data_IF_834541246731
#
_entry.id   IF_834541246731
#
_cell.length_a   1.000
_cell.length_b   1.000
_cell.length_c   1.000
_cell.angle_alpha   90.00
_cell.angle_beta   90.00
_cell.angle_gamma   90.00
#
_symmetry.space_group_name_H-M   'P 1'
#
loop_
_entity.id
_entity.type
_entity.pdbx_description
1 polymer ?
#
# COMPACT_ATOMS: atom_id res chain seq x y z
N UNK A 1 -23.53 5.11 -18.86
CA UNK A 1 -23.09 6.24 -17.96
C UNK A 1 -21.59 6.06 -16.60
N UNK A 2 -20.62 5.97 -17.13
CA UNK A 2 -19.07 5.16 -16.67
C UNK A 2 -18.74 6.54 -16.34
N UNK A 3 -18.68 7.31 -15.20
CA UNK A 3 -17.54 7.91 -14.60
C UNK A 3 -16.10 7.62 -15.03
N UNK A 4 -15.70 8.94 -15.20
CA UNK A 4 -13.81 8.46 -15.27
C UNK A 4 -13.26 8.70 -14.09
N UNK A 5 -13.19 7.86 -13.05
CA UNK A 5 -12.90 8.38 -11.58
C UNK A 5 -11.26 9.23 -11.82
N UNK A 6 -11.24 10.45 -11.47
CA UNK A 6 -10.40 11.13 -11.36
C UNK A 6 -8.89 10.88 -10.69
N UNK A 7 -8.08 10.90 -11.16
CA UNK A 7 -6.50 10.52 -10.51
C UNK A 7 -5.91 9.19 -10.36
N UNK A 8 -5.63 8.80 -11.24
CA UNK A 8 -5.37 7.13 -11.38
C UNK A 8 -3.89 6.92 -9.91
N UNK A 9 -3.96 7.37 -9.17
CA UNK A 9 -3.79 6.17 -8.31
C UNK A 9 -3.97 4.53 -8.78
N UNK A 10 -3.68 4.07 -9.70
CA UNK A 10 -3.84 2.86 -10.06
C UNK A 10 -2.64 1.70 -9.63
N UNK A 11 -3.11 1.31 -8.40
CA UNK A 11 -2.03 0.29 -8.00
C UNK A 11 -2.34 -0.91 -8.93
N UNK A 12 -3.02 -1.32 -9.24
CA UNK A 12 -3.23 -2.82 -10.59
C UNK A 12 -2.36 -2.22 -11.49
N UNK A 13 -2.57 -0.91 -12.14
CA UNK A 13 -0.74 -0.97 -13.34
C UNK A 13 -0.05 -0.86 -12.56
N UNK A 14 0.66 -0.35 -11.53
CA UNK A 14 1.44 -0.44 -10.70
C UNK A 14 2.17 -2.24 -10.30
N UNK A 15 0.86 -2.76 -10.10
CA UNK A 15 0.94 -4.26 -9.55
C UNK A 15 1.35 -5.33 -11.01
N UNK A 16 0.78 -4.76 -12.21
CA UNK A 16 1.06 -5.42 -13.08
C UNK A 16 2.34 -5.11 -13.95
N UNK A 17 2.50 -3.25 -13.50
CA UNK A 17 4.04 -3.38 -13.88
C UNK A 17 5.08 -4.13 -13.08
N UNK A 18 5.17 -4.22 -11.82
CA UNK A 18 5.50 -5.01 -10.87
C UNK A 18 6.00 -6.72 -11.25
N UNK A 19 4.30 -6.95 -11.81
CA UNK A 19 4.66 -8.48 -12.39
C UNK A 19 5.28 -8.60 -13.49
N UNK A 20 5.43 -7.78 -14.15
CA UNK A 20 5.83 -7.44 -15.99
C UNK A 20 7.25 -7.42 -15.78
N UNK A 21 7.42 -6.82 -14.44
CA UNK A 21 9.51 -6.59 -14.69
C UNK A 21 9.94 -8.16 -14.21
N UNK A 22 10.80 -7.93 -14.95
CA UNK A 22 11.48 -9.42 -15.33
C UNK A 22 13.31 -9.59 -14.42
N UNK A 23 13.85 -8.00 -14.26
CA UNK A 23 15.08 -7.64 -14.06
C UNK A 23 14.56 -6.59 -12.89
N UNK A 24 16.05 -6.73 -11.57
CA UNK A 24 16.00 -6.33 -10.49
C UNK A 24 15.89 -4.59 -10.67
N UNK A 25 16.44 -4.59 -11.96
CA UNK A 25 16.67 -3.18 -12.00
C UNK A 25 15.04 -2.17 -12.81
N UNK A 26 14.76 -2.96 -13.53
CA UNK A 26 13.13 -2.71 -14.15
C UNK A 26 12.31 -2.10 -12.74
N UNK A 27 12.25 -3.50 -11.81
CA UNK A 27 11.73 -3.07 -10.30
C UNK A 27 12.11 -2.31 -9.82
N UNK A 28 13.13 -1.87 -9.87
CA UNK A 28 13.73 -0.33 -9.06
C UNK A 28 13.29 0.73 -9.57
N UNK A 29 13.45 0.93 -11.09
CA UNK A 29 12.80 1.96 -11.62
C UNK A 29 11.59 2.38 -11.42
N UNK A 30 10.46 1.22 -11.48
CA UNK A 30 9.02 1.00 -11.56
C UNK A 30 8.78 1.29 -10.20
N UNK A 31 9.55 0.71 -9.45
CA UNK A 31 9.41 1.39 -7.80
C UNK A 31 9.94 2.84 -7.63
N UNK A 32 10.64 3.69 -8.28
CA UNK A 32 11.24 4.77 -7.90
C UNK A 32 10.16 5.69 -8.53
N UNK A 33 9.37 5.25 -9.77
CA UNK A 33 8.26 6.16 -10.80
C UNK A 33 7.22 6.21 -9.66
N UNK A 34 7.00 5.14 -9.12
CA UNK A 34 5.85 5.07 -7.88
C UNK A 34 6.06 5.50 -6.62
N UNK A 35 7.43 5.57 -6.07
CA UNK A 35 7.68 5.87 -5.10
C UNK A 35 7.25 7.42 -4.92
N UNK A 36 6.68 8.44 -4.71
CA UNK A 36 5.79 9.10 -4.71
C UNK A 36 4.55 9.75 -5.40
N UNK A 37 3.54 8.66 -5.48
CA UNK A 37 2.78 8.62 -6.11
C UNK A 37 1.99 8.42 -5.09
N UNK A 38 1.03 9.38 -4.75
CA UNK A 38 -0.24 8.89 -3.85
C UNK A 38 -1.20 8.61 -4.05
N UNK A 39 -2.56 8.58 -3.57
CA UNK A 39 -3.61 8.35 -3.67
C UNK A 39 -4.38 8.02 -2.27
N UNK A 40 -5.82 8.48 -2.86
CA UNK A 40 -7.11 8.01 -1.57
C UNK A 40 -7.39 7.06 -1.97
N UNK A 41 -7.30 5.67 -1.16
CA UNK A 41 -8.18 4.67 -1.90
C UNK A 41 -9.05 3.71 -0.64
N UNK A 42 -10.29 3.18 -0.91
CA UNK A 42 -11.13 2.44 -0.25
C UNK A 42 -10.66 1.17 0.27
N UNK A 43 -10.35 0.83 1.70
CA UNK A 43 -10.05 -0.11 2.39
C UNK A 43 -10.40 -0.80 3.31
N UNK A 44 -10.66 -2.25 3.00
CA UNK A 44 -11.46 -2.91 4.67
C UNK A 44 -10.43 -3.34 5.24
N UNK A 45 -10.60 -2.95 6.37
CA UNK A 45 -8.51 -3.31 7.12
C UNK A 45 -9.52 -4.80 7.44
N UNK A 46 -8.60 -5.75 7.34
CA UNK A 46 -8.68 -7.76 7.52
C UNK A 46 -8.66 -7.92 8.75
N UNK A 47 -6.85 -7.21 9.20
CA UNK A 47 -6.14 -7.76 9.86
C UNK A 47 -5.65 -6.58 10.57
N UNK A 48 -4.81 -6.44 11.52
CA UNK A 48 -3.97 -4.98 11.91
C UNK A 48 -2.63 -6.22 12.94
N UNK A 49 -1.25 -5.87 12.78
CA UNK A 49 -0.47 -5.95 13.51
C UNK A 49 0.90 -4.67 13.57
N UNK A 50 1.69 -5.20 14.43
CA UNK A 50 2.79 -3.82 14.48
C UNK A 50 3.59 -4.09 13.39
N UNK A 51 4.16 -3.01 12.77
CA UNK A 51 5.15 -2.82 11.81
C UNK A 51 5.98 -3.69 12.31
N UNK A 52 6.88 -4.77 12.04
CA UNK A 52 8.04 -5.37 12.25
C UNK A 52 8.85 -5.17 10.65
N UNK A 53 9.91 -4.46 10.51
CA UNK A 53 10.75 -4.87 8.88
C UNK A 53 12.28 -4.25 9.40
N UNK A 54 13.42 -4.71 8.85
CA UNK A 54 14.76 -4.62 9.41
C UNK A 54 15.46 -3.42 7.93
N UNK A 55 15.08 -2.00 8.33
CA UNK A 55 15.27 -1.42 7.11
C UNK A 55 14.00 -0.02 6.90
N UNK A 56 13.03 -0.03 8.02
CA UNK A 56 11.94 0.40 7.81
C UNK A 56 12.74 2.31 8.66
N UNK A 57 12.25 3.32 7.75
CA UNK A 57 12.40 4.57 8.45
C UNK A 57 11.99 4.56 10.33
N UNK A 58 12.70 5.04 10.86
CA UNK A 58 12.20 5.30 12.47
C UNK A 58 10.80 5.93 12.78
N UNK A 59 10.17 6.53 11.06
CA UNK A 59 9.10 6.92 11.27
C UNK A 59 8.09 5.92 11.42
N UNK A 60 7.81 5.01 10.68
CA UNK A 60 7.16 3.51 10.54
C UNK A 60 7.65 2.59 12.00
N UNK A 61 8.76 2.87 12.23
CA UNK A 61 9.73 1.90 13.42
C UNK A 61 8.64 1.85 14.72
N UNK A 62 7.78 0.65 14.64
CA UNK A 62 7.16 0.55 15.83
C UNK A 62 5.79 0.81 16.00
N UNK A 63 5.86 1.83 14.41
CA UNK A 63 4.11 1.87 14.13
C UNK A 63 3.61 0.25 13.84
N UNK A 64 2.08 0.45 13.13
CA UNK A 64 1.25 -0.43 12.60
C UNK A 64 1.17 -1.10 11.35
N UNK A 65 1.34 -2.35 11.06
CA UNK A 65 0.91 -3.12 9.76
C UNK A 65 -0.70 -3.06 9.43
N UNK A 66 -1.72 -2.47 8.40
CA UNK A 66 -2.81 -3.19 7.97
C UNK A 66 -2.72 -3.98 7.06
N UNK A 67 -2.86 -5.11 7.22
CA UNK A 67 -3.64 -6.06 6.03
C UNK A 67 -5.19 -5.91 5.93
N UNK A 68 -4.93 -4.81 4.66
CA UNK A 68 -6.92 -4.43 4.44
C UNK A 68 -7.49 -4.91 2.67
N UNK A 69 -8.20 -5.02 2.43
CA UNK A 69 -8.92 -5.52 1.32
C UNK A 69 -9.13 -4.30 0.44
N UNK A 70 -8.98 -4.22 -0.87
CA UNK A 70 -9.27 -2.99 -1.37
C UNK A 70 -10.15 -3.46 -2.74
N UNK A 71 -11.03 -3.85 -3.13
CA UNK A 71 -12.04 -3.74 -4.76
C UNK A 71 -11.58 -4.41 -5.41
N UNK A 72 -10.84 -3.40 -6.35
CA UNK A 72 -10.26 -3.65 -7.65
C UNK A 72 -8.95 -4.50 -7.59
N UNK A 73 -8.26 -4.55 -6.39
CA UNK A 73 -6.92 -5.39 -6.54
C UNK A 73 -6.76 -6.28 -4.98
N UNK A 74 -7.93 -6.45 -4.42
CA UNK A 74 -7.74 -7.72 -3.33
C UNK A 74 -7.47 -6.79 -1.87
N UNK A 75 -5.80 -7.62 -1.51
CA UNK A 75 -5.27 -8.20 -0.41
C UNK A 75 -4.07 -7.30 -0.44
N UNK A 76 -4.01 -5.99 0.43
CA UNK A 76 -2.97 -4.94 0.19
C UNK A 76 -2.00 -4.99 1.48
N UNK A 77 -0.94 -4.57 1.95
CA UNK A 77 -0.37 -4.38 3.21
C UNK A 77 -0.04 -2.49 3.00
N UNK A 78 -0.05 -2.12 4.36
CA UNK A 78 -0.51 -0.49 4.31
C UNK A 78 0.29 -0.28 5.99
N UNK A 79 1.37 -0.03 5.38
CA UNK A 79 2.39 0.34 7.26
C UNK A 79 1.52 1.75 7.66
N UNK A 80 1.72 1.95 8.58
CA UNK A 80 1.03 3.48 9.41
C UNK A 80 2.13 3.44 10.26
N UNK A 81 3.01 4.74 10.30
CA UNK A 81 3.81 5.17 11.06
C UNK A 81 3.44 5.70 12.42
N UNK A 82 4.63 5.59 13.19
CA UNK A 82 4.12 5.32 14.77
C UNK A 82 3.31 6.37 15.47
N UNK A 83 3.14 7.41 14.86
CA UNK A 83 2.25 8.48 14.81
C UNK A 83 0.97 8.82 14.51
N UNK A 84 0.94 8.16 13.55
CA UNK A 84 -0.72 7.65 12.87
C UNK A 84 -1.32 7.05 14.37
N UNK A 85 -2.97 7.74 14.06
CA UNK A 85 -3.48 6.39 15.17
C UNK A 85 -3.94 5.71 14.41
N UNK A 86 -3.62 4.21 14.51
CA UNK A 86 -3.62 3.02 14.78
C UNK A 86 -5.01 2.65 15.13
N UNK A 87 -5.38 3.07 16.18
CA UNK A 87 -6.54 2.58 17.23
C UNK A 87 -7.79 2.44 16.42
N UNK A 88 -8.35 3.75 15.48
CA UNK A 88 -9.19 3.27 14.59
C UNK A 88 -9.31 2.05 13.66
N UNK A 89 -8.44 2.08 13.05
CA UNK A 89 -8.10 0.65 12.27
C UNK A 89 -8.21 -0.31 13.14
N UNK A 90 -9.09 -1.43 12.69
CA UNK A 90 -9.82 -2.56 13.76
C UNK A 90 -10.05 -3.46 12.14
N UNK A 91 -10.25 -5.13 12.72
CA UNK A 91 -10.87 -5.98 11.61
C UNK A 91 -12.17 -5.31 11.45
N UNK A 92 -12.36 -5.24 10.02
CA UNK A 92 -13.62 -4.82 9.48
C UNK A 92 -13.75 -3.20 9.88
N UNK A 93 -12.41 -2.67 9.70
CA UNK A 93 -12.88 -1.09 9.18
C UNK A 93 -13.19 -1.03 7.91
N UNK A 94 -13.49 -0.07 7.57
CA UNK A 94 -14.20 0.38 6.25
C UNK A 94 -13.82 1.31 6.14
N UNK A 95 -12.96 2.28 5.03
CA UNK A 95 -12.78 3.99 5.05
C UNK A 95 -12.18 3.93 4.07
N UNK A 96 -11.94 5.49 4.13
CA UNK A 96 -10.99 5.94 2.77
C UNK A 96 -9.40 6.51 3.56
N UNK A 97 -8.60 6.09 3.04
CA UNK A 97 -6.80 6.29 3.50
C UNK A 97 -6.21 6.64 2.25
N UNK A 98 -5.64 7.68 2.81
CA UNK A 98 -4.46 7.93 1.45
C UNK A 98 -2.73 7.50 1.89
N UNK A 99 -2.68 7.00 0.77
CA UNK A 99 -1.42 5.77 0.83
C UNK A 99 -0.34 6.27 -0.33
N UNK A 100 0.84 5.68 -0.12
CA UNK A 100 1.98 6.07 -1.09
C UNK A 100 2.58 4.65 -1.38
N UNK A 101 2.84 4.11 -2.64
CA UNK A 101 3.34 3.12 -3.23
C UNK A 101 4.85 2.84 -2.65
N UNK A 102 5.06 2.32 -1.87
CA UNK A 102 6.34 2.32 -0.90
C UNK A 102 7.19 0.48 -1.90
N UNK A 103 6.40 -0.19 -1.51
CA UNK A 103 7.20 -1.38 -2.20
C UNK A 103 6.10 -2.48 -2.89
N UNK A 104 6.71 -3.50 -3.52
CA UNK A 104 6.18 -4.95 -3.71
C UNK A 104 6.17 -5.93 -3.19
N UNK A 105 5.68 -7.11 -2.56
CA UNK A 105 5.87 -8.16 -2.35
C UNK A 105 5.88 -9.28 -3.72
N UNK A 106 6.38 -9.61 -4.28
CA UNK A 106 6.80 -10.49 -5.59
C UNK A 106 6.48 -11.55 -4.74
N UNK A 107 6.38 -12.07 -3.09
CA UNK A 107 6.83 -13.71 -3.28
C UNK A 107 4.68 -14.23 -2.98
N UNK A 108 4.59 -12.79 -2.09
CA UNK A 108 2.84 -12.88 -1.70
C UNK A 108 1.84 -12.19 -3.03
N UNK A 109 2.31 -11.87 -3.82
CA UNK A 109 1.84 -10.79 -4.94
C UNK A 109 0.74 -9.67 -4.11
N UNK A 110 1.44 -9.16 -3.40
CA UNK A 110 0.47 -7.82 -2.42
C UNK A 110 1.34 -6.51 -2.42
N UNK A 111 1.00 -5.12 -2.92
CA UNK A 111 1.53 -4.41 -3.17
C UNK A 111 1.75 -3.61 -1.13
N UNK A 112 3.04 -3.06 -1.58
CA UNK A 112 3.15 -2.81 0.14
C UNK A 112 3.34 -1.03 -0.21
N UNK A 113 1.84 -0.52 0.90
CA UNK A 113 1.65 1.09 1.07
C UNK A 113 2.32 1.58 1.92
N UNK A 114 2.14 2.48 2.09
CA UNK A 114 2.82 3.45 3.42
C UNK A 114 1.50 4.82 3.36
N UNK A 115 0.95 4.66 4.93
CA UNK A 115 0.17 5.80 4.77
C UNK A 115 1.06 6.89 5.18
N UNK A 116 0.43 8.07 4.65
CA UNK A 116 0.51 9.27 4.21
C UNK A 116 0.05 10.39 5.15
#
# INVERSE_FOLDING_TARGET
MTAPVEGSFSIESAISGFEGTRTISERNALKDSLSGNSGSIQIRVNSIGRTFGIGLSDTFRGGSTLIAMTGEIGEVEIRLPSDSDASQFKTGFEGEISVTISDWNAVRRRIILEAI
#
